data_IF_307034829623
#
_entry.id   IF_307034829623
#
_cell.length_a   1.000
_cell.length_b   1.000
_cell.length_c   1.000
_cell.angle_alpha   90.00
_cell.angle_beta   90.00
_cell.angle_gamma   90.00
#
_symmetry.space_group_name_H-M   'P 1'
#
loop_
_entity.id
_entity.type
_entity.pdbx_description
1 polymer ?
#
# COMPACT_ATOMS: atom_id res chain seq x y z
N UNK A 1 -17.89 11.59 2.79
CA UNK A 1 -18.90 12.31 1.56
C UNK A 1 -17.90 12.26 0.51
N UNK A 2 -16.78 11.44 0.55
CA UNK A 2 -15.62 11.42 -0.19
C UNK A 2 -15.81 9.96 -1.54
N UNK A 3 -16.52 9.44 -1.59
CA UNK A 3 -16.74 7.92 -2.26
C UNK A 3 -16.94 8.47 -3.63
N UNK A 4 -17.74 9.43 -4.40
CA UNK A 4 -18.11 9.65 -5.36
C UNK A 4 -16.82 10.00 -6.07
N UNK A 5 -15.59 10.94 -5.60
CA UNK A 5 -14.70 11.68 -6.53
C UNK A 5 -13.40 10.15 -6.28
N UNK A 6 -13.45 9.68 -5.18
CA UNK A 6 -13.12 8.48 -5.26
C UNK A 6 -13.05 6.82 -6.10
N UNK A 7 -15.00 7.07 -6.46
CA UNK A 7 -14.68 6.30 -7.39
C UNK A 7 -14.23 6.87 -9.25
N UNK A 8 -14.56 7.99 -9.26
CA UNK A 8 -13.93 8.65 -10.33
C UNK A 8 -12.58 8.62 -10.35
N UNK A 9 -12.05 8.63 -9.57
CA UNK A 9 -10.44 8.78 -9.70
C UNK A 9 -10.09 7.43 -9.82
N UNK A 10 -10.63 6.45 -9.27
CA UNK A 10 -10.78 4.68 -9.35
C UNK A 10 -10.37 4.45 -10.96
N UNK A 11 -11.53 5.03 -11.75
CA UNK A 11 -11.48 4.67 -13.22
C UNK A 11 -10.09 4.91 -14.39
N UNK A 12 -9.41 6.21 -13.48
CA UNK A 12 -7.69 6.73 -14.03
C UNK A 12 -6.82 5.90 -13.75
N UNK A 13 -7.14 5.14 -12.46
CA UNK A 13 -6.42 4.39 -11.70
C UNK A 13 -5.73 2.69 -12.82
N UNK A 14 -4.40 2.44 -12.39
CA UNK A 14 -4.19 1.17 -12.62
C UNK A 14 -3.54 0.73 -11.02
N UNK A 15 -3.39 0.80 -10.47
CA UNK A 15 -2.90 0.04 -8.80
C UNK A 15 -3.95 1.22 -7.95
N UNK A 16 -4.06 0.22 -6.43
CA UNK A 16 -4.27 1.64 -5.34
C UNK A 16 -3.53 1.03 -4.21
N UNK A 17 -3.58 1.93 -3.33
CA UNK A 17 -2.90 1.52 -2.17
C UNK A 17 -4.24 1.55 -1.12
N UNK A 18 -4.34 0.52 0.05
CA UNK A 18 -5.16 0.55 0.34
C UNK A 18 -5.02 0.51 1.66
N UNK A 19 -5.53 2.59 2.89
CA UNK A 19 -4.51 2.59 4.05
C UNK A 19 -5.79 1.91 4.82
N UNK A 20 -5.27 0.73 6.18
CA UNK A 20 -5.79 0.54 7.18
C UNK A 20 -5.27 1.02 8.45
N UNK A 21 -6.43 1.32 9.11
CA UNK A 21 -6.05 1.90 10.91
C UNK A 21 -5.48 0.32 11.58
N UNK A 22 -4.70 0.65 12.21
CA UNK A 22 -3.78 -0.52 12.72
C UNK A 22 -4.68 -1.19 14.13
N UNK A 23 -5.32 -0.24 14.53
CA UNK A 23 -6.27 -0.29 15.95
C UNK A 23 -7.67 -0.79 15.37
N UNK A 24 -8.31 -0.09 14.08
CA UNK A 24 -9.57 -0.10 13.91
C UNK A 24 -9.19 -1.07 12.62
N UNK A 25 -8.78 -1.75 12.30
CA UNK A 25 -8.68 -2.51 10.69
C UNK A 25 -9.97 -1.85 10.01
N UNK A 26 -10.71 -3.14 9.01
CA UNK A 26 -11.31 -2.38 7.70
C UNK A 26 -12.61 -1.85 8.12
N UNK A 27 -12.85 -0.87 7.90
CA UNK A 27 -13.81 0.01 8.45
C UNK A 27 -14.79 -0.10 7.10
N UNK A 28 -16.24 -0.05 7.31
CA UNK A 28 -17.47 -0.14 6.18
C UNK A 28 -16.78 0.49 4.87
N UNK A 29 -16.37 1.77 5.03
CA UNK A 29 -15.96 2.73 3.14
C UNK A 29 -14.95 2.00 2.87
N UNK A 30 -14.07 0.88 3.79
CA UNK A 30 -12.60 0.53 3.23
C UNK A 30 -13.01 -0.58 2.17
N UNK A 31 -14.14 -1.67 2.88
CA UNK A 31 -15.30 -2.32 1.65
C UNK A 31 -15.58 -1.83 0.68
N UNK A 32 -16.30 -0.80 0.72
CA UNK A 32 -16.69 -0.34 -0.43
C UNK A 32 -16.26 0.13 -1.59
N UNK A 33 -15.04 0.87 -0.77
CA UNK A 33 -13.50 1.31 -2.01
C UNK A 33 -13.05 -0.05 -2.65
N UNK A 34 -13.22 -1.12 -1.66
CA UNK A 34 -12.24 -2.39 -2.24
C UNK A 34 -13.07 -2.83 -3.31
N UNK A 35 -14.29 -2.96 -2.95
CA UNK A 35 -15.36 -3.84 -4.21
C UNK A 35 -15.24 -3.13 -5.53
N UNK A 36 -14.73 -1.75 -5.58
CA UNK A 36 -14.68 -1.14 -6.85
C UNK A 36 -13.11 -1.31 -7.39
N UNK A 37 -12.07 -1.41 -6.58
CA UNK A 37 -10.89 -1.35 -7.25
C UNK A 37 -11.12 -3.08 -7.89
N UNK A 38 -11.89 -4.37 -7.24
CA UNK A 38 -12.33 -5.69 -7.35
C UNK A 38 -12.88 -5.65 -8.75
N UNK A 39 -14.03 -4.48 -9.03
CA UNK A 39 -14.82 -4.86 -9.96
C UNK A 39 -13.91 -4.16 -11.33
N UNK A 40 -12.90 -3.51 -11.24
CA UNK A 40 -11.92 -2.90 -12.09
C UNK A 40 -10.49 -3.80 -12.19
N UNK A 41 -10.27 -4.90 -11.30
CA UNK A 41 -9.16 -5.79 -11.45
C UNK A 41 -7.94 -4.56 -11.19
N UNK A 42 -8.57 -3.51 -9.98
CA UNK A 42 -7.41 -2.48 -9.59
C UNK A 42 -6.70 -3.78 -8.95
N UNK A 43 -5.32 -3.53 -8.91
CA UNK A 43 -4.27 -4.61 -7.51
C UNK A 43 -3.96 -3.59 -6.61
N UNK A 44 -4.38 -4.08 -5.60
CA UNK A 44 -4.13 -3.19 -4.36
C UNK A 44 -3.14 -3.64 -3.35
N UNK A 45 -2.42 -2.42 -3.40
CA UNK A 45 -1.01 -2.77 -2.08
C UNK A 45 -1.34 -2.06 -0.66
N UNK A 46 -1.32 -2.73 0.43
CA UNK A 46 -1.99 -2.50 1.65
C UNK A 46 -1.01 -2.01 2.67
N UNK A 47 -1.36 -1.18 3.36
CA UNK A 47 -0.56 0.01 4.44
C UNK A 47 -0.94 -0.28 5.73
N UNK A 48 -0.81 -0.91 6.41
CA UNK A 48 -1.39 -1.04 8.05
C UNK A 48 -0.26 0.12 8.97
N UNK A 49 -1.16 1.14 8.96
CA UNK A 49 -1.12 2.56 9.17
C UNK A 49 -1.31 3.14 10.76
N UNK A 50 -0.65 4.14 11.44
CA UNK A 50 -0.70 4.45 12.81
C UNK A 50 0.06 3.29 14.10
N UNK A 51 0.94 2.70 13.41
CA UNK A 51 1.99 1.57 14.55
C UNK A 51 2.16 2.37 15.57
N UNK A 52 2.53 3.27 15.45
CA UNK A 52 3.00 4.55 16.58
C UNK A 52 2.35 4.50 17.67
N UNK A 53 1.09 4.24 17.55
CA UNK A 53 -0.06 4.13 18.70
C UNK A 53 -0.46 2.78 19.12
N UNK A 54 -1.34 2.85 19.75
CA UNK A 54 -1.75 0.89 20.69
C UNK A 54 -2.65 0.58 19.10
N UNK A 55 -1.78 -0.56 18.53
CA UNK A 55 -2.93 -1.22 17.66
C UNK A 55 -3.05 -2.76 18.15
N UNK A 56 -3.97 -3.26 17.05
CA UNK A 56 -4.09 -4.97 16.81
C UNK A 56 -3.33 -5.62 17.33
N UNK A 57 -3.36 -6.74 17.18
CA UNK A 57 -1.45 -7.55 16.53
C UNK A 57 -1.61 -7.80 15.19
N UNK A 58 -0.78 -7.55 14.55
CA UNK A 58 -0.53 -7.84 13.03
C UNK A 58 -0.98 -9.01 12.40
N UNK A 59 -1.08 -10.18 13.01
CA UNK A 59 -1.62 -11.56 12.55
C UNK A 59 -2.74 -11.58 12.65
N UNK A 60 -3.75 -10.90 13.68
CA UNK A 60 -5.01 -10.82 13.61
C UNK A 60 -5.84 -9.49 12.02
N UNK A 61 -4.41 -8.73 12.07
CA UNK A 61 -5.20 -7.56 10.86
C UNK A 61 -4.95 -8.53 9.68
N UNK A 62 -3.85 -9.19 9.32
CA UNK A 62 -3.68 -9.92 8.17
C UNK A 62 -5.27 -11.06 8.06
N UNK A 63 -5.17 -11.68 8.91
CA UNK A 63 -6.82 -12.51 9.09
C UNK A 63 -7.64 -12.08 8.69
N UNK A 64 -7.91 -10.84 9.02
CA UNK A 64 -8.95 -9.89 9.17
C UNK A 64 -9.16 -9.81 7.32
N UNK A 65 -8.62 -9.32 6.77
CA UNK A 65 -8.10 -8.89 5.54
C UNK A 65 -7.98 -9.85 4.49
N UNK A 66 -7.77 -10.96 4.75
CA UNK A 66 -8.01 -12.22 4.32
C UNK A 66 -9.35 -12.43 3.93
N UNK A 67 -10.29 -12.58 5.20
CA UNK A 67 -11.48 -13.38 5.53
C UNK A 67 -12.48 -11.84 5.21
N UNK A 68 -12.49 -10.95 5.67
CA UNK A 68 -13.16 -9.90 4.79
C UNK A 68 -13.50 -9.20 3.27
N UNK A 69 -11.80 -9.31 2.53
CA UNK A 69 -11.56 -9.06 1.32
C UNK A 69 -11.19 -10.15 0.50
N UNK A 70 -10.99 -11.35 1.20
CA UNK A 70 -10.99 -13.00 -0.10
C UNK A 70 -9.70 -12.03 -0.74
N UNK A 71 -8.47 -11.93 0.01
CA UNK A 71 -7.37 -11.17 -0.60
C UNK A 71 -6.19 -12.90 0.44
N UNK A 72 -5.42 -12.92 -1.00
CA UNK A 72 -4.31 -13.49 0.34
C UNK A 72 -3.40 -12.58 0.40
N UNK A 73 -2.73 -12.58 1.98
CA UNK A 73 -1.95 -11.53 2.53
C UNK A 73 -0.56 -12.31 2.04
N UNK A 74 0.17 -11.34 1.72
CA UNK A 74 2.15 -11.13 1.96
C UNK A 74 2.58 -10.01 2.96
N UNK A 75 2.96 -9.97 3.96
CA UNK A 75 3.49 -9.24 4.41
C UNK A 75 5.12 -8.69 3.98
N UNK A 76 5.48 -7.54 3.52
CA UNK A 76 6.25 -7.31 3.25
C UNK A 76 6.93 -6.71 4.35
N UNK A 77 6.70 -5.71 4.91
CA UNK A 77 7.26 -5.40 6.66
C UNK A 77 6.16 -6.07 7.22
N UNK A 78 7.20 -6.41 8.88
CA UNK A 78 6.75 -7.13 10.02
C UNK A 78 7.38 -5.90 10.77
N UNK A 79 6.08 -5.22 12.14
CA UNK A 79 6.36 -4.74 12.88
C UNK A 79 7.58 -4.95 13.99
N UNK A 80 8.26 -3.89 14.56
CA UNK A 80 8.76 -4.86 15.67
C UNK A 80 8.15 -4.13 16.94
N UNK A 81 7.35 -4.43 17.94
CA UNK A 81 6.77 -3.79 18.70
C UNK A 81 5.59 -2.72 18.11
N UNK A 82 5.24 -1.75 18.96
CA UNK A 82 3.63 -0.95 18.51
C UNK A 82 3.52 -0.17 19.09
N UNK A 83 2.65 1.39 19.14
CA UNK A 83 2.70 2.28 20.17
C UNK A 83 3.98 3.16 20.73
N UNK A 84 4.23 2.95 22.07
CA UNK A 84 5.36 3.22 22.56
C UNK A 84 6.42 2.01 22.28
N UNK A 85 6.35 1.15 22.01
CA UNK A 85 7.05 -0.38 21.93
C UNK A 85 7.39 0.09 20.49
N UNK A 86 6.84 0.72 19.58
CA UNK A 86 7.40 0.33 18.45
C UNK A 86 9.01 0.87 18.11
N UNK A 87 9.66 0.15 17.47
CA UNK A 87 10.82 0.03 17.33
C UNK A 87 11.24 0.27 15.94
N UNK A 88 10.37 -0.31 15.22
CA UNK A 88 10.23 -0.25 13.49
C UNK A 88 9.90 -1.48 12.71
N UNK A 89 10.87 -1.96 11.90
CA UNK A 89 10.04 -3.04 11.05
C UNK A 89 11.08 -3.70 10.24
N UNK A 90 10.88 -4.92 10.52
CA UNK A 90 11.68 -6.05 9.34
C UNK A 90 11.11 -6.44 8.35
N UNK A 91 12.03 -5.53 7.31
CA UNK A 91 11.70 -5.83 5.53
C UNK A 91 12.03 -7.53 5.20
N UNK A 92 10.82 -8.09 4.97
CA UNK A 92 11.18 -9.41 4.62
C UNK A 92 11.80 -9.96 3.58
N UNK A 93 11.61 -9.32 2.53
CA UNK A 93 12.48 -9.62 1.58
C UNK A 93 13.85 -9.17 1.32
N UNK A 94 14.30 -8.11 1.70
CA UNK A 94 15.75 -7.82 1.45
C UNK A 94 16.24 -8.12 2.83
N UNK A 95 15.95 -8.89 4.61
CA UNK A 95 16.33 -9.39 5.72
C UNK A 95 17.04 -8.24 6.40
N UNK A 96 15.91 -6.82 6.15
CA UNK A 96 16.54 -5.79 6.99
C UNK A 96 15.81 -4.92 8.09
N UNK A 97 15.89 -4.45 9.07
CA UNK A 97 15.60 -4.04 9.88
C UNK A 97 15.98 -2.38 9.71
N UNK A 98 14.45 -2.13 9.44
CA UNK A 98 14.06 -0.46 9.62
C UNK A 98 13.90 0.26 10.89
N UNK A 99 14.72 1.17 11.37
CA UNK A 99 14.81 1.63 12.76
C UNK A 99 13.74 2.67 12.73
N UNK A 100 12.93 2.51 13.35
CA UNK A 100 11.82 3.80 14.03
C UNK A 100 12.31 4.79 15.06
N UNK A 101 12.55 6.15 14.49
CA UNK A 101 12.45 6.74 15.51
C UNK A 101 11.22 7.84 15.37
N UNK A 102 10.88 7.92 16.76
CA UNK A 102 9.90 9.15 17.42
C UNK A 102 9.69 10.68 16.91
N UNK A 103 11.54 10.44 17.00
CA UNK A 103 12.10 12.41 17.02
C UNK A 103 12.73 12.32 16.01
N UNK A 104 13.09 13.02 15.19
CA UNK A 104 14.02 12.85 14.02
C UNK A 104 13.96 12.22 13.16
N UNK A 105 14.91 11.95 12.21
CA UNK A 105 14.87 10.92 11.08
C UNK A 105 15.27 9.46 11.88
N UNK A 106 14.46 8.77 10.80
CA UNK A 106 14.82 7.44 10.87
C UNK A 106 16.33 6.46 10.85
N UNK A 107 16.90 5.84 11.79
CA UNK A 107 17.77 5.37 11.10
C UNK A 107 18.34 4.90 9.82
N UNK A 108 19.59 4.25 9.30
CA UNK A 108 19.75 3.78 8.07
C UNK A 108 19.18 1.82 8.29
N UNK A 109 18.52 1.33 7.58
CA UNK A 109 18.22 -0.35 7.73
C UNK A 109 19.61 -0.64 7.84
N UNK A 110 19.72 -2.00 8.33
CA UNK A 110 20.62 -2.96 8.96
C UNK A 110 20.13 -4.01 8.71
N UNK A 111 21.05 -5.09 8.51
CA UNK A 111 20.73 -6.57 8.68
C UNK A 111 19.91 -6.96 9.97
N UNK A 112 19.20 -7.75 9.54
CA UNK A 112 18.68 -8.72 10.76
C UNK A 112 19.56 -9.99 11.56
N UNK A 113 20.75 -9.93 10.95
CA UNK A 113 21.39 -11.02 11.37
C UNK A 113 22.84 -10.36 12.27
N UNK A 114 22.85 -9.30 11.58
CA UNK A 114 23.98 -8.27 12.27
C UNK A 114 24.02 -7.62 13.74
N UNK A 115 25.19 -7.49 14.28
CA UNK A 115 25.50 -6.90 15.31
C UNK A 115 24.74 -5.48 15.76
N UNK A 116 24.66 -4.78 14.79
CA UNK A 116 23.88 -3.43 14.53
C UNK A 116 22.76 -3.56 15.01
N UNK A 117 21.93 -4.42 15.16
CA UNK A 117 19.94 -4.85 15.17
C UNK A 117 20.76 -5.03 16.87
N UNK A 118 21.74 -5.52 17.69
CA UNK A 118 21.82 -5.25 18.97
C UNK A 118 21.61 -4.05 19.57
N UNK A 119 21.92 -3.18 19.10
CA UNK A 119 22.05 -1.93 19.27
C UNK A 119 20.66 -1.16 19.17
N UNK A 120 19.94 -1.60 18.70
CA UNK A 120 18.62 -1.02 18.41
C UNK A 120 17.28 -1.39 19.14
N UNK A 121 17.22 -3.22 19.50
CA UNK A 121 16.26 -4.13 19.99
C UNK A 121 17.16 -4.53 21.53
N UNK A 122 16.37 -4.67 22.62
CA UNK A 122 16.38 -5.54 23.27
C UNK A 122 16.54 -7.13 23.30
N UNK A 123 17.27 -7.90 23.54
CA UNK A 123 17.67 -9.75 23.81
C UNK A 123 16.01 -9.93 23.49
N UNK A 124 15.07 -9.50 24.54
CA UNK A 124 13.56 -10.27 24.68
C UNK A 124 12.79 -9.82 23.55
N UNK A 125 13.10 -8.14 22.71
CA UNK A 125 12.49 -7.65 21.45
C UNK A 125 13.00 -8.17 20.24
N UNK A 126 13.98 -8.51 20.20
CA UNK A 126 14.80 -9.36 19.12
C UNK A 126 14.39 -11.15 19.13
N UNK A 127 14.04 -11.76 20.50
CA UNK A 127 13.55 -13.42 20.45
C UNK A 127 12.20 -13.01 20.04
N UNK A 128 11.39 -11.88 20.06
CA UNK A 128 9.73 -11.54 19.52
C UNK A 128 9.83 -12.09 18.26
N UNK A 129 10.67 -10.84 17.35
CA UNK A 129 10.79 -10.66 16.21
C UNK A 129 11.42 -11.80 15.82
N UNK A 130 12.29 -12.57 16.08
CA UNK A 130 12.79 -13.43 15.45
C UNK A 130 11.30 -14.82 15.57
N UNK A 131 10.74 -15.04 16.50
CA UNK A 131 9.54 -16.07 16.56
C UNK A 131 8.52 -15.67 15.60
N UNK A 132 8.23 -14.05 15.19
CA UNK A 132 7.13 -13.76 14.41
C UNK A 132 7.28 -13.76 12.93
N UNK A 133 8.81 -13.54 13.30
CA UNK A 133 9.52 -13.96 11.33
C UNK A 133 9.61 -15.14 10.98
N UNK A 134 10.11 -16.65 11.93
CA UNK A 134 9.77 -17.60 11.43
C UNK A 134 8.08 -18.13 11.19
N UNK A 135 6.97 -17.66 12.22
CA UNK A 135 5.99 -17.42 12.20
C UNK A 135 5.08 -17.21 10.77
N UNK A 136 5.59 -16.21 10.73
CA UNK A 136 5.08 -15.17 9.38
C UNK A 136 5.62 -16.22 8.33
N UNK A 137 6.84 -16.27 8.02
CA UNK A 137 7.60 -17.24 6.81
C UNK A 137 6.59 -18.40 6.62
N UNK A 138 6.86 -19.07 7.99
CA UNK A 138 5.95 -20.50 7.71
C UNK A 138 4.72 -20.37 7.34
N UNK A 139 4.10 -19.64 7.70
CA UNK A 139 2.60 -19.50 7.71
C UNK A 139 1.66 -18.22 6.25
N UNK A 140 2.40 -17.54 6.13
CA UNK A 140 2.14 -16.70 4.93
C UNK A 140 2.68 -16.89 3.81
N UNK A 141 2.07 -17.01 2.70
CA UNK A 141 2.32 -17.40 1.14
C UNK A 141 3.35 -16.31 0.92
N UNK A 142 4.74 -16.70 -0.36
CA UNK A 142 5.76 -15.80 -0.64
C UNK A 142 4.78 -14.70 -1.34
N UNK A 143 5.55 -13.65 -1.58
CA UNK A 143 5.04 -12.41 -2.54
C UNK A 143 5.31 -13.10 -3.82
N UNK A 144 3.90 -12.93 -5.02
CA UNK A 144 3.52 -13.01 -5.79
C UNK A 144 3.03 -11.67 -6.93
N UNK A 145 4.02 -12.03 -8.28
CA UNK A 145 3.74 -10.55 -8.85
C UNK A 145 2.58 -10.92 -9.97
N UNK A 146 2.26 -12.09 -10.31
CA UNK A 146 1.36 -12.23 -11.29
C UNK A 146 0.15 -12.69 -10.35
N UNK A 147 -0.08 -12.88 -9.08
CA UNK A 147 -1.05 -13.50 -8.09
C UNK A 147 -1.35 -11.52 -7.73
N UNK A 148 -0.51 -10.78 -7.47
CA UNK A 148 -0.78 -9.46 -6.79
C UNK A 148 -1.33 -8.81 -8.73
N UNK A 149 -0.88 -9.12 -9.54
CA UNK A 149 -1.37 -7.95 -10.85
C UNK A 149 -2.89 -8.51 -11.17
N UNK A 150 -2.95 -10.08 -10.08
CA UNK A 150 -4.23 -10.46 -11.13
C UNK A 150 -5.45 -10.06 -10.18
N UNK A 151 -4.91 -9.86 -8.98
CA UNK A 151 -5.93 -9.13 -7.47
C UNK A 151 -6.32 -10.16 -6.95
N UNK A 152 -5.70 -10.96 -6.88
CA UNK A 152 -5.34 -12.44 -6.01
C UNK A 152 -4.75 -12.12 -4.39
N UNK A 153 -3.77 -11.32 -4.58
CA UNK A 153 -2.66 -11.36 -3.24
C UNK A 153 -2.56 -9.65 -2.95
N UNK A 154 -2.41 -9.53 -2.11
CA UNK A 154 -2.03 -7.97 -1.71
C UNK A 154 -0.80 -7.98 -0.91
N UNK A 155 -0.11 -7.29 -1.29
CA UNK A 155 1.54 -6.90 -0.34
C UNK A 155 1.38 -6.13 0.96
N UNK A 156 1.50 -6.48 1.77
CA UNK A 156 1.44 -5.64 3.33
C UNK A 156 2.77 -4.53 3.95
N UNK A 157 2.26 -3.63 4.40
CA UNK A 157 3.35 -2.79 4.84
C UNK A 157 2.60 -2.17 5.96
N UNK A 158 3.41 -2.13 6.93
CA UNK A 158 3.20 -1.68 8.44
C UNK A 158 4.26 -0.67 8.72
N UNK A 159 3.54 0.46 8.96
CA UNK A 159 4.26 1.92 9.28
C UNK A 159 3.41 3.02 9.88
N UNK A 160 4.05 3.95 9.66
CA UNK A 160 3.14 5.37 10.10
C UNK A 160 3.49 6.49 9.09
N UNK A 161 2.10 6.69 8.76
CA UNK A 161 2.48 7.87 7.61
C UNK A 161 2.57 9.34 8.05
N UNK A 162 1.84 9.80 9.31
CA UNK A 162 2.43 10.71 9.89
C UNK A 162 3.56 11.05 10.19
N UNK A 163 4.38 10.00 10.52
CA UNK A 163 6.03 9.54 10.95
C UNK A 163 6.67 9.73 9.95
N UNK A 164 6.46 9.11 8.55
CA UNK A 164 7.14 8.62 7.03
C UNK A 164 7.93 7.59 7.20
N UNK A 165 7.16 6.67 8.38
CA UNK A 165 7.85 5.06 8.30
C UNK A 165 7.19 4.43 7.94
N UNK A 166 7.70 3.54 6.80
CA UNK A 166 7.19 2.29 5.71
C UNK A 166 6.65 3.34 4.59
N UNK A 167 6.58 4.72 4.20
CA UNK A 167 5.97 5.25 3.03
C UNK A 167 6.88 5.04 1.84
N UNK A 168 8.34 5.23 2.09
CA UNK A 168 9.10 5.01 1.20
C UNK A 168 9.15 3.54 0.44
N UNK A 169 8.88 2.30 1.63
CA UNK A 169 8.51 1.19 0.68
C UNK A 169 7.41 0.93 0.25
N UNK A 170 6.45 1.68 0.37
CA UNK A 170 4.92 1.32 -0.46
C UNK A 170 5.23 2.15 -1.85
N UNK A 171 5.83 3.38 -2.04
CA UNK A 171 5.75 4.07 -3.02
C UNK A 171 6.83 3.13 -3.75
N UNK A 172 8.14 2.71 -3.29
CA UNK A 172 9.02 1.47 -3.95
C UNK A 172 8.39 0.44 -4.91
N UNK A 173 7.08 -0.12 -3.97
CA UNK A 173 6.32 -1.59 -4.42
C UNK A 173 5.31 -0.62 -5.03
N UNK A 174 4.84 0.51 -5.28
CA UNK A 174 4.03 0.43 -6.23
C UNK A 174 4.65 1.18 -7.84
N UNK A 175 6.39 1.36 -7.80
CA UNK A 175 7.03 1.72 -8.38
C UNK A 175 7.11 0.35 -9.18
N UNK A 176 7.69 -0.86 -8.87
CA UNK A 176 8.14 -2.04 -9.03
C UNK A 176 6.62 -2.92 -9.70
N UNK A 177 6.09 -2.95 -8.57
CA UNK A 177 4.82 -3.94 -8.88
C UNK A 177 3.58 -3.88 -9.54
N UNK A 178 3.03 -2.43 -9.78
CA UNK A 178 2.01 -1.91 -10.79
C UNK A 178 1.76 -2.39 -11.91
N UNK A 179 1.00 -2.71 -12.54
CA UNK A 179 0.74 -2.96 -14.04
C UNK A 179 0.96 -1.81 -14.78
N UNK A 180 1.70 -1.94 -15.83
CA UNK A 180 1.67 -1.05 -17.07
C UNK A 180 0.33 -0.63 -17.39
N UNK A 181 -0.22 1.00 -18.14
CA UNK A 181 -1.34 1.08 -19.01
C UNK A 181 -2.02 0.33 -19.46
N UNK A 182 -3.17 0.12 -19.35
CA UNK A 182 -4.18 -1.09 -19.82
C UNK A 182 -4.96 -0.41 -20.85
N UNK A 183 -5.64 -0.82 -21.86
CA UNK A 183 -5.89 -1.19 -22.81
C UNK A 183 -7.80 -0.01 -22.61
N UNK A 184 -8.40 0.75 -23.07
CA UNK A 184 -9.04 1.39 -22.78
C UNK A 184 -10.45 1.25 -23.69
N UNK A 185 -11.11 0.69 -23.38
CA UNK A 185 -12.64 0.66 -24.22
C UNK A 185 -13.69 1.87 -24.92
N UNK A 186 -13.32 1.98 -25.61
CA UNK A 186 -13.75 3.39 -26.17
C UNK A 186 -14.81 2.87 -27.30
N UNK A 187 -16.28 3.74 -27.29
CA UNK A 187 -17.73 3.80 -28.27
C UNK A 187 -17.24 2.58 -29.33
N UNK A 188 -15.77 3.03 -30.10
CA UNK A 188 -15.75 2.39 -31.61
C UNK A 188 -14.60 1.61 -31.37
N UNK A 189 -13.60 1.34 -30.76
CA UNK A 189 -12.77 0.35 -30.27
C UNK A 189 -11.89 0.21 -29.66
N UNK A 190 -11.49 -0.32 -29.17
CA UNK A 190 -10.25 -0.33 -27.74
C UNK A 190 -9.06 0.64 -28.25
N UNK A 191 -8.80 1.46 -27.29
CA UNK A 191 -7.37 2.36 -27.38
C UNK A 191 -6.44 1.41 -26.51
N UNK A 192 -4.90 0.99 -27.69
CA UNK A 192 -4.02 0.50 -27.01
C UNK A 192 -2.79 1.77 -26.53
N UNK A 193 -2.42 1.46 -25.40
CA UNK A 193 -1.19 2.78 -24.52
C UNK A 193 -0.49 2.75 -25.55
N UNK A 194 0.10 1.90 -26.80
CA UNK A 194 1.61 1.88 -27.37
C UNK A 194 1.29 2.83 -28.76
N UNK A 195 0.05 3.12 -29.01
CA UNK A 195 -0.90 3.89 -30.01
C UNK A 195 -0.12 5.05 -30.16
N UNK A 196 0.38 5.89 -31.41
CA UNK A 196 1.39 6.98 -31.53
C UNK A 196 0.17 8.26 -31.15
N UNK A 197 -1.14 7.91 -31.82
CA UNK A 197 -2.19 8.97 -31.83
C UNK A 197 -2.82 9.03 -29.80
N UNK A 198 -2.58 10.95 -29.61
CA UNK A 198 -3.12 10.87 -28.55
C UNK A 198 -4.33 10.60 -28.13
N UNK A 199 -4.21 10.15 -27.01
CA UNK A 199 -6.10 9.74 -26.88
C UNK A 199 -6.28 9.89 -25.28
N UNK A 200 -7.32 10.40 -24.54
CA UNK A 200 -7.35 10.49 -22.79
C UNK A 200 -9.13 10.34 -22.76
N UNK A 201 -9.13 10.49 -21.56
CA UNK A 201 -10.52 10.93 -21.22
C UNK A 201 -10.11 11.17 -19.75
N UNK A 202 -11.56 12.15 -19.58
CA UNK A 202 -11.65 13.31 -18.63
C UNK A 202 -12.53 12.08 -17.38
N UNK A 203 -11.92 12.53 -16.49
CA UNK A 203 -12.51 11.45 -14.92
C UNK A 203 -12.82 12.37 -13.97
N UNK A 204 -12.40 13.82 -13.73
CA UNK A 204 -12.89 14.89 -12.95
C UNK A 204 -12.77 15.81 -13.35
N UNK A 205 -13.87 16.85 -13.26
CA UNK A 205 -14.03 18.07 -13.60
C UNK A 205 -14.36 19.16 -12.41
N UNK A 206 -13.26 19.72 -11.57
CA UNK A 206 -13.12 20.81 -10.31
C UNK A 206 -13.47 21.75 -10.61
N UNK A 207 -14.42 22.95 -10.14
CA UNK A 207 -14.13 24.08 -9.88
C UNK A 207 -13.78 25.05 -8.73
N UNK A 208 -13.05 25.99 -8.72
CA UNK A 208 -12.62 26.84 -7.20
C UNK A 208 -11.49 26.46 -6.99
N UNK A 209 -10.07 25.90 -7.50
CA UNK A 209 -9.09 25.06 -7.25
C UNK A 209 -8.57 26.22 -6.69
N UNK A 210 -8.46 27.53 -7.40
CA UNK A 210 -7.55 28.47 -6.89
C UNK A 210 -8.90 29.70 -6.43
N UNK A 211 -9.22 30.14 -5.23
CA UNK A 211 -10.19 31.24 -4.41
C UNK A 211 -10.12 32.40 -5.35
N UNK A 212 -9.30 32.90 -5.88
CA UNK A 212 -8.31 33.80 -6.83
C UNK A 212 -8.99 33.97 -8.49
N UNK A 213 -9.64 32.68 -8.79
CA UNK A 213 -10.23 32.35 -9.94
C UNK A 213 -11.08 31.71 -10.43
N UNK A 214 -12.13 31.63 -10.87
CA UNK A 214 -13.37 30.60 -12.02
C UNK A 214 -13.24 29.96 -12.57
N UNK A 215 -12.32 29.56 -12.68
CA UNK A 215 -11.83 28.07 -13.52
C UNK A 215 -11.94 27.05 -13.10
N UNK A 216 -12.66 25.92 -14.49
CA UNK A 216 -12.69 24.38 -14.01
C UNK A 216 -11.52 24.22 -14.13
N UNK A 217 -10.96 23.15 -13.39
CA UNK A 217 -9.56 22.25 -14.02
C UNK A 217 -10.37 20.97 -14.21
N UNK A 218 -9.94 19.99 -15.95
CA UNK A 218 -10.35 19.00 -16.21
C UNK A 218 -9.39 18.17 -15.71
N UNK A 219 -9.14 17.20 -15.16
CA UNK A 219 -8.24 15.96 -14.88
C UNK A 219 -8.79 14.71 -15.83
N UNK A 220 -7.49 15.12 -16.67
CA UNK A 220 -7.62 13.55 -17.63
C UNK A 220 -6.37 12.42 -17.58
N UNK A 221 -6.73 11.09 -17.77
CA UNK A 221 -5.86 9.90 -17.84
C UNK A 221 -5.58 10.13 -19.35
N UNK A 222 -4.50 10.34 -20.22
CA UNK A 222 -3.69 9.75 -20.87
C UNK A 222 -3.68 8.48 -21.04
N UNK A 223 -4.33 7.62 -22.18
CA UNK A 223 -4.28 6.22 -22.59
C UNK A 223 -3.34 6.08 -23.70
N UNK A 224 -3.05 6.82 -24.47
CA UNK A 224 -2.25 6.67 -25.49
C UNK A 224 -1.37 8.00 -26.18
N UNK A 225 -0.32 8.05 -26.97
CA UNK A 225 0.44 8.97 -27.49
C UNK A 225 1.04 9.76 -26.55
N UNK A 226 1.71 10.92 -27.13
CA UNK A 226 2.41 11.61 -26.09
C UNK A 226 1.64 13.47 -26.72
N UNK A 227 1.93 14.11 -25.29
CA UNK A 227 0.95 15.16 -25.28
C UNK A 227 2.32 16.07 -24.87
#
# INVERSE_FOLDING_TARGET
DFSEDTYRTLTAADSAVMVIDAAKGIEAQTLKLFEVCRLRDIPIVTFVNKMDREARDPMETLDEISDKLQLETTPMMWPAGMGLNFRGAAHLESNAFLPFARLGEHGAAVPLDGDALAGLLSADEKAKLDEDLEFVRGVCAPFDLQSYREGHLTPVYFGSALKDFGVAEVLRALGAYAPPPRPVKADKRMVEPGEDKVSGFVFKVQANMDPNHRDRVAFMRMVSGHF
#
